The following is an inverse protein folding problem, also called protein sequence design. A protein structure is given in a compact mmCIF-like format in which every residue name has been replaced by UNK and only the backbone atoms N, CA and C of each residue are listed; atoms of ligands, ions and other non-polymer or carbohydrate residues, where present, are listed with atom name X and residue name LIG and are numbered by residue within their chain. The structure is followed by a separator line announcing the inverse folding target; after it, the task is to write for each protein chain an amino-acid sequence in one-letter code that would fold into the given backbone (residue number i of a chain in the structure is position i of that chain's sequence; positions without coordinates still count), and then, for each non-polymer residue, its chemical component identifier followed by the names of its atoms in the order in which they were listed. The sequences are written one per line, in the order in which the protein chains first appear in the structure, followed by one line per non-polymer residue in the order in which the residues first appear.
data_IF_640570262280
#
_entry.id   IF_640570262280
#
_cell.length_a   1.000
_cell.length_b   1.000
_cell.length_c   1.000
_cell.angle_alpha   90.00
_cell.angle_beta   90.00
_cell.angle_gamma   90.00
#
_symmetry.space_group_name_H-M   'P 1'
#
loop_
_entity.id
_entity.type
_entity.pdbx_description
1 polymer ?
#
# COMPACT_ATOMS: atom_id res chain seq x y z
N UNK A 1 -0.17 1.99 -66.58
CA UNK A 1 -1.34 1.82 -65.93
C UNK A 1 -0.99 0.91 -64.79
N UNK A 2 -0.37 -0.02 -65.32
CA UNK A 2 -0.32 -1.44 -63.99
C UNK A 2 0.91 -1.03 -62.83
N UNK A 3 2.41 0.03 -63.23
CA UNK A 3 3.15 0.56 -62.63
C UNK A 3 2.72 1.21 -61.26
N UNK A 4 1.45 2.44 -62.21
CA UNK A 4 0.92 3.15 -60.96
C UNK A 4 0.09 2.60 -60.02
N UNK A 5 -0.87 1.45 -60.36
CA UNK A 5 -1.17 0.93 -59.78
C UNK A 5 -0.92 -0.04 -58.61
N UNK A 6 0.27 -0.61 -59.01
CA UNK A 6 1.44 -1.22 -57.73
C UNK A 6 1.97 -0.17 -56.90
N UNK A 7 2.17 1.03 -57.35
CA UNK A 7 2.90 2.02 -56.11
C UNK A 7 1.68 2.53 -55.70
N UNK A 8 0.73 3.07 -56.05
CA UNK A 8 -0.75 2.88 -54.96
C UNK A 8 -1.05 1.78 -54.01
N UNK A 9 -0.36 0.56 -54.33
CA UNK A 9 -1.13 -0.93 -53.46
C UNK A 9 -0.13 -1.02 -52.42
N UNK A 10 1.41 -0.51 -52.79
CA UNK A 10 2.54 -0.49 -51.79
C UNK A 10 2.09 0.78 -50.79
N UNK A 11 1.81 2.18 -51.57
CA UNK A 11 1.60 3.07 -50.45
C UNK A 11 0.24 3.02 -49.26
N UNK A 12 -0.41 2.19 -50.01
CA UNK A 12 -1.78 2.01 -48.86
C UNK A 12 -1.17 0.56 -47.68
N UNK A 13 -0.34 -0.29 -48.07
CA UNK A 13 -0.05 -1.08 -47.23
C UNK A 13 1.08 -0.30 -46.33
N UNK A 14 1.59 0.49 -46.60
CA UNK A 14 2.41 1.23 -45.39
C UNK A 14 1.93 2.29 -44.67
N UNK A 15 0.35 2.51 -45.10
CA UNK A 15 -0.36 3.18 -43.79
C UNK A 15 -1.34 2.45 -43.20
N UNK A 16 -1.14 1.23 -43.22
CA UNK A 16 -2.05 0.54 -41.66
C UNK A 16 -1.07 -0.54 -41.08
N UNK A 17 0.53 0.03 -40.71
CA UNK A 17 1.47 -0.47 -40.40
C UNK A 17 1.86 0.29 -38.98
N UNK A 18 1.15 1.46 -38.01
CA UNK A 18 0.89 2.28 -36.97
C UNK A 18 -0.41 1.55 -36.93
N UNK A 19 -0.55 0.10 -35.73
CA UNK A 19 -1.15 -0.15 -34.56
C UNK A 19 -0.53 0.95 -33.52
N UNK A 20 -1.75 1.27 -33.06
CA UNK A 20 -0.90 2.22 -31.67
C UNK A 20 -1.10 0.75 -30.56
N UNK A 21 0.57 0.72 -29.94
CA UNK A 21 0.80 0.17 -29.25
C UNK A 21 -0.08 0.57 -27.71
N UNK A 22 -1.32 -0.67 -27.85
CA UNK A 22 -2.21 -0.12 -26.41
C UNK A 22 -1.19 -0.47 -25.73
N UNK A 23 -0.96 0.48 -24.78
CA UNK A 23 -0.27 0.28 -23.22
C UNK A 23 -1.07 -0.51 -22.41
N UNK A 24 -0.53 -1.82 -22.22
CA UNK A 24 -1.32 -2.49 -21.30
C UNK A 24 -1.66 -1.45 -20.15
N UNK A 25 -2.61 -1.31 -19.95
CA UNK A 25 -2.26 -0.32 -18.09
C UNK A 25 -2.37 -1.70 -17.41
N UNK A 26 -0.98 -1.25 -16.78
CA UNK A 26 -0.89 -2.79 -15.56
C UNK A 26 -2.03 -2.55 -14.66
N UNK A 27 -1.93 -3.62 -14.16
CA UNK A 27 -2.81 -3.63 -12.73
C UNK A 27 -2.48 -2.92 -11.87
N UNK A 28 -3.61 -2.28 -10.95
CA UNK A 28 -2.97 -1.35 -10.01
C UNK A 28 -2.77 -2.14 -8.91
N UNK A 29 -1.41 -1.64 -8.46
CA UNK A 29 -0.82 -2.11 -6.79
C UNK A 29 -1.86 -2.06 -5.56
N UNK A 30 -1.94 -3.55 -5.07
CA UNK A 30 -2.84 -3.84 -4.52
C UNK A 30 -2.25 -3.86 -2.89
N UNK A 31 -2.97 -2.45 -2.08
CA UNK A 31 -2.53 -2.22 -0.78
C UNK A 31 -2.97 -2.41 0.28
N UNK A 32 -2.69 -3.48 1.39
CA UNK A 32 -3.53 -3.70 2.26
C UNK A 32 -3.01 -2.77 3.57
N UNK A 33 -3.87 -2.01 4.08
CA UNK A 33 -3.59 -1.41 5.11
C UNK A 33 -4.46 -2.01 6.70
N UNK A 34 -3.54 -1.96 7.65
CA UNK A 34 -4.29 -2.53 8.92
C UNK A 34 -5.21 -1.69 9.29
N UNK A 35 -5.15 -0.17 9.61
CA UNK A 35 -6.22 0.70 10.43
C UNK A 35 -6.89 1.73 9.01
N UNK A 36 -7.95 2.29 9.47
CA UNK A 36 -8.92 2.61 8.16
C UNK A 36 -7.62 4.27 8.13
N UNK A 37 -6.85 4.68 9.28
CA UNK A 37 -6.73 6.29 9.02
C UNK A 37 -5.32 5.93 8.21
N UNK A 38 -4.49 4.83 8.19
CA UNK A 38 -3.35 4.49 7.14
C UNK A 38 -4.03 4.43 5.87
N UNK A 39 -5.20 3.41 5.53
CA UNK A 39 -5.88 3.37 4.47
C UNK A 39 -6.11 4.58 3.53
N UNK A 40 -6.95 5.86 4.53
CA UNK A 40 -7.03 7.28 4.13
C UNK A 40 -5.99 7.60 3.70
N UNK A 41 -5.21 7.55 4.39
CA UNK A 41 -3.49 8.29 4.17
C UNK A 41 -2.93 7.77 2.72
N UNK A 42 -3.21 6.22 2.68
CA UNK A 42 -2.62 5.98 1.64
C UNK A 42 -3.30 5.89 0.08
N UNK A 43 -4.44 6.25 0.70
CA UNK A 43 -5.54 6.19 -1.02
C UNK A 43 -4.67 7.42 -1.26
N UNK A 44 -4.50 9.01 -0.56
CA UNK A 44 -4.14 10.19 -1.19
C UNK A 44 -3.21 9.89 -1.59
N UNK A 45 -1.85 9.32 -1.08
CA UNK A 45 -0.70 9.06 -1.81
C UNK A 45 -0.57 8.32 -2.98
N UNK A 46 -1.01 7.56 -3.38
CA UNK A 46 -1.45 6.45 -4.15
C UNK A 46 -1.73 6.64 -5.38
N UNK A 47 -2.95 7.78 -5.27
CA UNK A 47 -4.04 7.92 -6.30
C UNK A 47 -4.55 7.69 -7.14
N UNK A 48 -4.36 7.20 -8.16
CA UNK A 48 -5.53 6.46 -8.97
C UNK A 48 -4.55 5.04 -9.34
N UNK A 49 -3.28 4.95 -8.66
CA UNK A 49 -2.72 3.97 -9.32
C UNK A 49 -2.09 2.42 -8.66
N UNK A 50 -3.43 2.77 -7.35
CA UNK A 50 -3.20 1.33 -6.25
C UNK A 50 -4.62 1.51 -6.03
N UNK A 51 -5.00 -0.06 -5.51
CA UNK A 51 -6.32 -0.18 -4.83
C UNK A 51 -6.30 -0.24 -3.18
N UNK A 52 -6.60 0.46 -2.49
CA UNK A 52 -5.82 0.60 -0.90
C UNK A 52 -7.64 -0.27 -0.29
N UNK A 53 -7.29 -1.21 0.58
CA UNK A 53 -8.10 -2.19 1.70
C UNK A 53 -7.90 -1.58 3.15
N UNK A 54 -8.65 -1.28 3.54
CA UNK A 54 -8.06 -1.37 5.10
C UNK A 54 -8.93 -2.43 5.84
N UNK A 55 -8.23 -3.14 6.86
CA UNK A 55 -8.41 -4.55 7.09
C UNK A 55 -9.35 -3.70 8.06
N UNK A 56 -9.15 -2.80 9.29
CA UNK A 56 -10.24 -2.44 10.16
C UNK A 56 -10.74 -0.72 9.82
N UNK A 57 -12.00 -0.96 10.14
CA UNK A 57 -12.69 -0.20 9.94
C UNK A 57 -12.77 1.28 11.12
N UNK A 58 -13.48 1.94 11.04
CA UNK A 58 -14.07 3.02 11.81
C UNK A 58 -14.39 2.72 13.63
N UNK A 59 -13.80 2.90 14.40
CA UNK A 59 -14.40 2.38 15.49
C UNK A 59 -13.84 0.46 16.03
N UNK A 60 -13.28 0.07 14.82
CA UNK A 60 -12.17 -1.15 15.63
C UNK A 60 -11.45 -0.49 16.10
N UNK A 61 -11.14 -1.26 17.21
CA UNK A 61 -9.77 -1.03 18.22
C UNK A 61 -9.01 -2.42 17.96
N UNK A 62 -7.66 -1.57 17.39
CA UNK A 62 -6.56 -2.11 17.07
C UNK A 62 -5.80 -3.19 17.83
N UNK A 63 -5.38 -2.75 19.57
CA UNK A 63 -5.08 -3.55 20.11
C UNK A 63 -5.58 -4.90 20.00
N UNK A 64 -6.94 -5.11 20.35
CA UNK A 64 -7.63 -5.98 20.51
C UNK A 64 -7.83 -6.80 19.44
N UNK A 65 -7.58 -6.15 17.89
CA UNK A 65 -8.24 -7.05 16.51
C UNK A 65 -7.49 -8.51 16.40
N UNK A 66 -8.08 -9.34 15.95
CA UNK A 66 -7.55 -10.73 15.52
C UNK A 66 -8.22 -10.67 14.60
N UNK A 67 -7.70 -10.69 13.09
CA UNK A 67 -7.66 -11.19 11.76
C UNK A 67 -8.69 -12.23 11.50
N UNK A 68 -9.78 -11.99 10.84
CA UNK A 68 -10.47 -12.98 10.55
C UNK A 68 -9.34 -13.59 9.25
N UNK A 69 -10.59 -14.62 8.58
CA UNK A 69 -9.69 -15.69 7.63
C UNK A 69 -10.12 -14.47 6.42
N UNK A 70 -11.44 -14.06 6.30
CA UNK A 70 -10.99 -12.86 5.49
C UNK A 70 -9.90 -11.64 5.21
N UNK A 71 -9.69 -11.15 6.14
CA UNK A 71 -8.52 -10.52 6.54
C UNK A 71 -6.97 -11.46 6.27
N UNK A 72 -6.96 -12.74 6.15
CA UNK A 72 -5.98 -13.36 5.90
C UNK A 72 -5.83 -13.48 4.33
N UNK A 73 -6.61 -13.60 3.61
CA UNK A 73 -7.35 -13.65 2.08
C UNK A 73 -6.65 -12.26 1.32
N UNK A 74 -6.99 -11.38 2.26
CA UNK A 74 -6.57 -9.79 1.69
C UNK A 74 -5.37 -9.53 2.04
N UNK A 75 -4.69 -9.89 3.36
CA UNK A 75 -3.17 -10.16 2.99
C UNK A 75 -2.25 -10.88 2.32
N UNK A 76 -2.51 -12.00 2.12
CA UNK A 76 -2.33 -13.13 0.86
C UNK A 76 -2.28 -12.44 -0.54
N UNK A 77 -3.26 -11.64 -1.21
CA UNK A 77 -3.05 -11.04 -2.32
C UNK A 77 -2.77 -9.93 -2.27
N UNK A 78 -2.18 -8.90 -1.37
CA UNK A 78 -1.65 -7.85 -1.22
C UNK A 78 -0.27 -8.09 -2.10
N UNK A 79 0.04 -7.08 -2.54
CA UNK A 79 1.16 -6.67 -3.30
C UNK A 79 2.18 -5.91 -2.35
N UNK A 80 1.50 -4.75 -1.40
CA UNK A 80 2.30 -4.45 -0.59
C UNK A 80 1.24 -4.35 0.89
N UNK A 81 1.17 -4.48 2.29
CA UNK A 81 1.03 -4.09 3.45
C UNK A 81 1.71 -3.24 4.03
N UNK A 82 0.94 -2.56 4.82
CA UNK A 82 1.13 -1.18 5.41
C UNK A 82 0.51 -1.76 6.86
N UNK A 83 1.06 -1.77 7.81
CA UNK A 83 0.52 -1.43 9.16
C UNK A 83 1.15 -0.48 10.28
N UNK A 84 0.57 -0.15 11.35
CA UNK A 84 1.34 0.64 12.23
C UNK A 84 2.84 1.00 12.72
N UNK A 85 2.49 -0.02 13.37
CA UNK A 85 3.91 -0.66 13.87
C UNK A 85 3.74 -0.30 16.16
N UNK A 86 5.01 -0.23 16.08
CA UNK A 86 4.62 -0.14 17.59
C UNK A 86 3.84 -0.62 18.54
N UNK A 87 3.95 -1.69 18.19
CA UNK A 87 3.24 -2.85 18.64
C UNK A 87 1.46 -2.56 18.93
N UNK A 88 1.01 -1.58 17.97
CA UNK A 88 -0.36 -1.15 17.81
C UNK A 88 -1.28 -2.08 17.66
N UNK A 89 -1.17 -2.86 16.63
CA UNK A 89 -1.40 -4.52 16.33
C UNK A 89 -0.90 -5.46 16.86
N UNK A 90 -0.57 -5.82 18.12
CA UNK A 90 -0.07 -6.83 18.59
C UNK A 90 -1.28 -8.55 18.59
N UNK A 91 -1.90 -8.26 18.52
CA UNK A 91 -2.66 -10.08 18.11
C UNK A 91 -2.12 -10.13 16.74
N UNK A 92 -1.96 -9.12 15.45
CA UNK A 92 -1.35 -10.12 14.08
C UNK A 92 0.33 -10.08 13.98
N UNK A 93 0.78 -9.46 15.10
CA UNK A 93 2.98 -9.56 15.36
C UNK A 93 3.12 -11.09 14.39
N UNK A 94 2.32 -11.84 15.30
CA UNK A 94 2.98 -13.69 14.14
C UNK A 94 2.66 -13.16 12.89
N UNK A 95 1.75 -12.78 12.10
CA UNK A 95 0.83 -13.27 10.81
C UNK A 95 2.27 -12.37 10.38
N UNK A 96 2.15 -11.30 10.65
CA UNK A 96 3.68 -9.93 9.63
C UNK A 96 4.78 -10.95 9.70
N UNK A 97 5.54 -11.54 11.08
CA UNK A 97 6.42 -11.92 10.63
C UNK A 97 6.91 -13.30 9.78
N UNK A 98 5.62 -14.01 9.60
CA UNK A 98 5.29 -15.30 9.01
C UNK A 98 4.79 -14.78 7.14
N UNK A 99 4.89 -13.51 7.31
CA UNK A 99 4.52 -12.78 5.62
C UNK A 99 5.85 -12.02 5.47
N UNK A 100 6.57 -11.75 6.30
CA UNK A 100 7.43 -10.52 5.74
C UNK A 100 9.03 -11.60 4.87
N UNK A 101 8.70 -12.46 4.81
CA UNK A 101 9.81 -13.43 3.60
C UNK A 101 8.89 -13.49 2.46
N UNK A 102 8.07 -13.12 2.41
CA UNK A 102 7.01 -13.49 0.54
C UNK A 102 6.69 -12.35 0.51
N UNK A 103 6.33 -11.26 1.20
CA UNK A 103 5.40 -10.15 1.33
C UNK A 103 6.44 -8.38 1.11
N UNK A 104 5.79 -7.55 0.61
CA UNK A 104 6.62 -6.24 1.03
C UNK A 104 5.69 -5.55 2.24
N UNK A 105 6.50 -5.90 3.38
CA UNK A 105 5.59 -5.24 4.63
C UNK A 105 6.22 -3.99 5.17
N UNK A 106 5.60 -3.21 5.31
CA UNK A 106 5.93 -1.85 6.43
C UNK A 106 5.23 -1.45 7.25
N UNK A 107 5.81 -1.39 8.15
CA UNK A 107 5.59 -0.66 9.32
C UNK A 107 5.58 0.44 9.25
N UNK A 108 4.71 1.37 9.28
CA UNK A 108 3.98 2.94 9.08
C UNK A 108 5.60 3.65 10.13
N UNK A 109 5.57 3.73 11.09
CA UNK A 109 6.38 4.31 12.44
C UNK A 109 7.78 4.07 12.28
N UNK A 110 7.77 3.15 11.54
CA UNK A 110 9.42 2.95 11.83
C UNK A 110 10.60 4.01 10.89
N UNK A 111 9.96 4.95 10.28
CA UNK A 111 10.42 6.05 9.73
C UNK A 111 10.74 7.34 10.70
N UNK A 112 9.82 6.83 12.17
CA UNK A 112 10.16 7.80 12.93
C UNK A 112 11.42 8.05 14.02
N UNK A 113 12.05 9.17 14.06
CA UNK A 113 13.32 9.00 15.39
C UNK A 113 12.62 8.56 16.78
N UNK A 114 13.02 6.97 16.98
CA UNK A 114 12.71 6.85 18.33
C UNK A 114 13.18 7.56 19.49
N UNK A 115 14.10 8.88 19.28
CA UNK A 115 13.85 9.86 20.50
C UNK A 115 12.86 10.86 20.74
N UNK A 116 12.05 10.85 19.44
CA UNK A 116 10.97 11.66 19.54
C UNK A 116 9.56 10.84 20.26
N UNK A 117 9.70 10.05 20.29
CA UNK A 117 8.63 8.99 20.61
C UNK A 117 8.03 8.86 22.18
N UNK A 118 6.75 9.12 22.61
CA UNK A 118 7.05 8.85 23.98
C UNK A 118 6.83 7.82 24.61
N UNK A 119 7.56 7.41 25.36
CA UNK A 119 7.86 6.09 26.65
C UNK A 119 6.64 6.11 27.08
N UNK A 120 6.03 4.79 27.10
CA UNK A 120 4.90 4.59 27.52
C UNK A 120 5.35 3.52 29.19
N UNK A 121 5.28 4.42 30.62
CA UNK A 121 5.60 3.31 31.27
C UNK A 121 4.97 1.79 31.45
N UNK A 122 3.67 2.25 31.37
CA UNK A 122 2.59 1.36 31.46
C UNK A 122 2.82 0.12 30.62
N UNK A 123 3.51 0.29 29.33
CA UNK A 123 4.03 -1.05 28.69
C UNK A 123 5.47 -1.56 28.64
N UNK A 124 5.95 -1.40 29.96
CA UNK A 124 7.20 -1.95 29.97
C UNK A 124 7.98 -1.71 28.73
N UNK A 125 8.80 -0.57 28.66
CA UNK A 125 8.86 -0.32 27.24
C UNK A 125 9.09 0.30 26.17
N UNK A 126 7.37 -0.13 26.09
CA UNK A 126 7.04 0.10 24.75
C UNK A 126 6.61 1.71 24.46
N UNK A 127 6.84 2.20 23.31
CA UNK A 127 6.24 3.31 22.94
C UNK A 127 4.85 3.61 22.67
N UNK A 128 4.45 4.92 22.54
CA UNK A 128 2.96 4.80 22.21
C UNK A 128 2.72 5.04 20.76
N UNK A 129 1.72 4.33 20.52
CA UNK A 129 1.84 3.65 19.11
C UNK A 129 0.72 4.77 18.26
N UNK A 130 0.53 5.77 19.32
CA UNK A 130 -1.02 7.06 19.05
C UNK A 130 -0.34 7.95 17.86
N UNK A 131 0.88 7.47 17.20
CA UNK A 131 1.36 8.88 16.47
C UNK A 131 0.51 9.76 15.44
N UNK A 132 -0.94 9.22 14.95
CA UNK A 132 -1.46 10.26 14.72
C UNK A 132 -2.56 11.59 14.96
N UNK A 133 -2.29 11.31 16.59
CA UNK A 133 -2.44 12.82 17.27
C UNK A 133 -1.64 13.87 17.44
N UNK A 134 -0.20 13.51 16.76
CA UNK A 134 1.02 14.83 16.82
C UNK A 134 1.21 14.82 15.08
N UNK A 135 1.08 15.98 14.92
CA UNK A 135 0.60 15.96 13.30
C UNK A 135 2.53 16.28 12.95
N UNK A 136 2.88 16.57 13.73
CA UNK A 136 4.81 16.97 13.46
C UNK A 136 5.02 15.07 13.11
N UNK A 137 4.75 14.30 13.81
CA UNK A 137 5.27 12.43 13.81
C UNK A 137 4.79 11.96 12.92
N UNK A 138 3.27 12.57 12.65
CA UNK A 138 2.46 11.95 11.71
C UNK A 138 2.99 12.71 9.97
N UNK A 139 3.74 13.65 9.91
CA UNK A 139 3.83 13.94 8.54
C UNK A 139 5.44 13.24 8.11
N UNK A 140 6.29 12.91 9.76
CA UNK A 140 7.34 11.58 9.48
C UNK A 140 6.83 10.45 8.54
N UNK A 141 6.05 10.00 9.50
CA UNK A 141 4.85 9.03 9.17
C UNK A 141 4.75 8.80 7.33
N UNK A 142 3.87 9.70 7.16
CA UNK A 142 4.09 10.07 6.03
C UNK A 142 5.05 10.48 4.66
N UNK A 143 6.14 11.30 4.94
CA UNK A 143 7.33 11.27 4.53
C UNK A 143 7.88 9.38 4.18
N UNK A 144 8.08 8.53 4.99
CA UNK A 144 8.41 7.40 4.84
C UNK A 144 7.62 6.35 4.23
N UNK A 145 6.18 6.66 3.88
CA UNK A 145 5.62 5.45 3.57
C UNK A 145 5.08 6.19 1.70
N UNK A 146 5.84 7.36 1.72
CA UNK A 146 5.38 8.30 0.11
C UNK A 146 6.88 7.69 -1.03
#
# INVERSE_FOLDING_TARGET
MRIILNILLAITLLLTACNPVEKKKDKPIKIVCTTNILGDLVEVLAADQSTVVSLMGAGVDPHLYKATQGDLMELNSADVIIYNGLHLEGKMTEIFEKLSNRKNIIAATAGVDQRKLINNSDFKGAYDPHLWFDVKLWIEVIDYIA
#
